data_IF_524491199482
#
_entry.id   IF_524491199482
#
_cell.length_a   1.000
_cell.length_b   1.000
_cell.length_c   1.000
_cell.angle_alpha   90.00
_cell.angle_beta   90.00
_cell.angle_gamma   90.00
#
_symmetry.space_group_name_H-M   'P 1'
#
loop_
_entity.id
_entity.type
_entity.pdbx_description
1 polymer ?
#
# COMPACT_ATOMS: atom_id res chain seq x y z
N UNK A 1 -7.05 -11.84 -4.78
CA UNK A 1 -7.57 -12.47 -5.99
C UNK A 1 -6.40 -12.07 -6.98
N UNK A 2 -5.88 -12.60 -7.81
CA UNK A 2 -5.26 -12.71 -9.07
C UNK A 2 -5.76 -12.57 -10.18
N UNK A 3 -6.27 -10.80 -9.78
CA UNK A 3 -6.70 -10.04 -11.10
C UNK A 3 -5.44 -9.65 -12.11
N UNK A 4 -4.55 -10.43 -12.64
CA UNK A 4 -3.18 -10.01 -14.02
C UNK A 4 -4.17 -8.75 -14.67
N UNK A 5 -3.76 -7.76 -15.26
CA UNK A 5 -3.91 -7.07 -16.70
C UNK A 5 -3.80 -8.38 -17.41
N UNK A 6 -5.36 -8.16 -18.44
CA UNK A 6 -5.46 -8.52 -19.39
C UNK A 6 -4.62 -8.70 -20.67
N UNK A 7 -3.48 -7.55 -20.71
CA UNK A 7 -2.24 -7.67 -21.19
C UNK A 7 -1.25 -7.21 -20.69
N UNK A 8 -0.95 -7.94 -19.12
CA UNK A 8 0.36 -7.71 -18.69
C UNK A 8 1.98 -7.83 -19.28
N UNK A 9 2.53 -6.91 -19.28
CA UNK A 9 4.01 -7.59 -20.04
C UNK A 9 4.53 -8.51 -19.26
N UNK A 10 5.53 -9.45 -20.22
CA UNK A 10 6.42 -10.38 -19.65
C UNK A 10 6.97 -10.25 -18.24
N UNK A 11 7.46 -8.70 -18.29
CA UNK A 11 8.15 -8.80 -17.16
C UNK A 11 7.13 -8.04 -15.73
N UNK A 12 6.12 -7.93 -16.16
CA UNK A 12 5.48 -7.63 -14.89
C UNK A 12 4.86 -8.65 -14.21
N UNK A 13 3.85 -9.69 -15.31
CA UNK A 13 4.11 -11.55 -14.62
C UNK A 13 5.21 -12.18 -14.38
N UNK A 14 6.46 -11.81 -14.46
CA UNK A 14 7.77 -12.60 -14.26
C UNK A 14 7.91 -11.43 -12.46
N UNK A 15 7.66 -10.24 -12.31
CA UNK A 15 7.85 -9.69 -11.27
C UNK A 15 6.78 -10.45 -10.42
N UNK A 16 5.48 -10.90 -10.84
CA UNK A 16 3.96 -10.94 -10.21
C UNK A 16 4.52 -12.67 -9.84
N UNK A 17 5.02 -13.32 -10.76
CA UNK A 17 5.47 -14.59 -10.22
C UNK A 17 7.14 -14.83 -8.80
N UNK A 18 7.84 -13.87 -9.10
CA UNK A 18 8.80 -13.60 -7.96
C UNK A 18 8.03 -13.02 -6.73
N UNK A 19 7.35 -12.39 -6.97
CA UNK A 19 6.29 -12.27 -5.53
C UNK A 19 5.59 -13.02 -4.73
N UNK A 20 5.38 -14.17 -5.75
CA UNK A 20 4.39 -15.27 -5.30
C UNK A 20 5.43 -16.60 -4.35
N UNK A 21 6.67 -16.54 -5.03
CA UNK A 21 7.24 -18.09 -5.12
C UNK A 21 8.47 -17.49 -4.24
N UNK A 22 9.19 -16.11 -4.07
CA UNK A 22 10.28 -15.81 -3.19
C UNK A 22 9.88 -16.05 -1.81
N UNK A 23 8.89 -15.43 -1.34
CA UNK A 23 8.65 -15.95 0.20
C UNK A 23 8.19 -17.53 0.45
N UNK A 24 7.78 -18.58 -0.85
CA UNK A 24 7.77 -19.83 -0.78
C UNK A 24 8.69 -20.48 -0.54
N UNK A 25 10.13 -20.29 -1.53
CA UNK A 25 11.77 -20.96 -1.70
C UNK A 25 12.15 -19.87 -0.74
N UNK A 26 12.38 -18.70 0.15
CA UNK A 26 12.63 -18.77 1.26
C UNK A 26 14.34 -18.00 0.30
N UNK A 27 13.91 -17.25 -1.20
CA UNK A 27 14.21 -16.59 -2.05
C UNK A 27 14.61 -15.03 -1.65
N UNK A 28 15.87 -14.72 -1.12
CA UNK A 28 15.88 -13.25 -0.16
C UNK A 28 16.98 -12.46 -1.55
N UNK A 29 16.60 -11.54 -2.51
CA UNK A 29 16.75 -10.76 -3.27
C UNK A 29 18.04 -9.39 -2.33
N UNK A 30 18.75 -9.14 -3.53
CA UNK A 30 19.74 -8.34 -2.68
C UNK A 30 19.21 -6.72 -2.62
N UNK A 31 17.91 -6.72 -2.82
CA UNK A 31 16.98 -5.37 -2.90
C UNK A 31 15.94 -5.56 -2.87
N UNK A 32 14.49 -5.17 -1.83
CA UNK A 32 13.45 -5.57 -2.14
C UNK A 32 12.76 -5.75 -3.70
N UNK A 33 11.38 -6.61 -3.57
CA UNK A 33 11.14 -6.09 -4.91
C UNK A 33 9.66 -5.06 -4.86
N UNK A 34 9.46 -4.38 -3.88
CA UNK A 34 8.83 -3.62 -3.57
C UNK A 34 9.11 -2.46 -2.11
N UNK A 35 8.53 -1.91 -2.77
CA UNK A 35 8.45 -0.59 -1.34
C UNK A 35 7.41 0.29 -1.18
N UNK A 36 6.65 0.30 0.17
CA UNK A 36 5.48 0.81 0.35
C UNK A 36 6.46 2.30 1.15
N UNK A 37 6.26 3.76 0.23
CA UNK A 37 6.96 4.87 0.54
C UNK A 37 5.05 5.82 0.75
N UNK A 38 5.79 6.31 2.26
CA UNK A 38 4.75 7.26 2.80
C UNK A 38 4.77 8.73 2.08
N UNK A 39 3.96 8.93 1.43
CA UNK A 39 4.40 9.91 0.12
C UNK A 39 3.98 11.35 1.59
N UNK A 40 2.86 11.10 1.87
CA UNK A 40 2.59 11.82 3.74
C UNK A 40 2.19 11.30 4.39
N UNK A 41 2.15 11.54 5.85
CA UNK A 41 1.52 11.46 6.67
C UNK A 41 0.73 12.09 7.28
N UNK A 42 0.40 12.98 6.64
CA UNK A 42 -1.01 14.27 6.96
C UNK A 42 -2.14 13.57 6.83
N UNK A 43 -3.32 13.68 6.44
CA UNK A 43 -4.53 13.58 6.63
C UNK A 43 -5.69 14.29 6.80
N UNK A 44 -6.38 15.02 5.59
CA UNK A 44 -7.41 15.88 5.16
C UNK A 44 -8.95 15.11 6.28
N UNK A 45 -8.85 13.53 6.47
CA UNK A 45 -9.71 13.06 7.21
C UNK A 45 -9.75 12.51 8.54
N UNK A 46 -10.45 12.17 9.46
CA UNK A 46 -10.80 11.52 10.40
C UNK A 46 -11.70 10.31 10.24
N UNK A 47 -11.25 9.27 9.86
CA UNK A 47 -12.19 8.30 9.68
C UNK A 47 -12.04 7.53 10.93
N UNK A 48 -13.12 7.02 11.93
CA UNK A 48 -13.71 6.62 12.48
C UNK A 48 -12.60 5.26 13.03
N UNK A 49 -12.80 4.60 11.86
CA UNK A 49 -12.23 3.16 12.20
C UNK A 49 -11.00 3.46 11.52
N UNK A 50 -10.22 4.35 11.33
CA UNK A 50 -8.71 4.58 11.38
C UNK A 50 -7.84 4.15 12.26
N UNK A 51 -6.94 3.03 12.10
CA UNK A 51 -5.62 2.29 12.94
C UNK A 51 -4.93 3.44 12.94
N UNK A 52 -4.52 4.02 12.19
CA UNK A 52 -3.31 5.10 11.93
C UNK A 52 -3.74 6.43 12.76
N UNK A 53 -4.87 6.77 13.21
CA UNK A 53 -4.98 7.95 13.85
C UNK A 53 -4.57 8.11 15.15
N UNK A 54 -4.18 6.94 15.79
CA UNK A 54 -3.68 7.76 17.17
C UNK A 54 -1.76 7.89 16.84
N UNK A 55 -1.39 7.62 15.52
CA UNK A 55 -0.03 7.89 15.51
C UNK A 55 0.05 9.34 14.64
N UNK A 56 -0.43 9.82 13.89
CA UNK A 56 -1.11 11.37 13.48
C UNK A 56 -1.23 12.22 14.57
N UNK A 57 -1.48 11.86 15.84
CA UNK A 57 -1.44 12.52 16.99
C UNK A 57 -0.48 13.10 17.90
N UNK A 58 0.87 12.74 17.50
CA UNK A 58 1.74 12.86 17.79
C UNK A 58 2.93 14.13 17.07
N UNK A 59 2.44 15.44 16.57
CA UNK A 59 2.82 16.30 16.49
C UNK A 59 3.67 16.22 14.76
N UNK A 60 4.46 14.89 14.43
CA UNK A 60 5.35 14.82 13.44
C UNK A 60 4.87 14.46 12.38
N UNK A 61 3.98 15.03 11.77
CA UNK A 61 3.28 15.13 10.68
C UNK A 61 4.30 15.81 9.58
N UNK A 62 4.17 15.35 8.17
CA UNK A 62 4.74 15.68 7.35
C UNK A 62 4.74 14.90 6.00
N UNK A 63 5.51 15.73 4.71
CA UNK A 63 4.99 14.78 3.57
C UNK A 63 6.86 14.59 3.29
N UNK A 64 6.58 13.77 2.50
CA UNK A 64 8.09 13.31 1.99
C UNK A 64 8.96 14.33 0.93
N UNK A 65 10.20 14.63 1.41
CA UNK A 65 10.49 15.62 0.70
C UNK A 65 11.44 14.64 -0.90
N UNK A 66 11.23 15.47 -1.97
CA UNK A 66 10.98 14.95 -3.31
C UNK A 66 13.17 14.53 -3.42
N UNK A 67 13.74 15.16 -2.55
CA UNK A 67 15.44 15.12 -2.54
C UNK A 67 15.53 13.52 -2.10
N UNK A 68 15.08 13.43 -0.86
CA UNK A 68 15.14 12.28 0.00
C UNK A 68 14.71 10.92 -0.87
N UNK A 69 13.26 11.04 -1.51
CA UNK A 69 12.72 10.55 -2.79
C UNK A 69 13.33 9.63 -3.81
N UNK A 70 13.73 10.57 -4.22
CA UNK A 70 15.35 10.85 -5.48
C UNK A 70 16.23 9.84 -4.77
N UNK A 71 16.95 10.23 -3.91
CA UNK A 71 17.68 9.76 -2.94
C UNK A 71 17.54 8.05 -2.95
N UNK A 72 16.47 7.24 -2.12
CA UNK A 72 16.46 6.05 -2.13
C UNK A 72 15.79 5.58 -3.81
N UNK A 73 14.93 6.36 -4.43
CA UNK A 73 15.33 5.47 -5.88
C UNK A 73 16.24 5.50 -6.46
N UNK A 74 17.24 6.39 -6.45
CA UNK A 74 18.58 6.04 -7.35
C UNK A 74 19.33 4.97 -6.87
N UNK A 75 18.98 4.22 -5.42
CA UNK A 75 19.84 3.16 -5.15
C UNK A 75 19.48 2.11 -6.27
N UNK A 76 18.42 2.05 -7.05
CA UNK A 76 17.87 0.71 -7.80
C UNK A 76 18.55 1.01 -9.19
N UNK A 77 18.66 0.13 -10.02
CA UNK A 77 19.43 -0.04 -11.28
C UNK A 77 18.60 -1.48 -12.12
N UNK A 78 19.22 -1.21 -13.22
CA UNK A 78 19.20 -2.36 -14.30
C UNK A 78 18.83 -3.41 -13.69
N UNK A 79 20.11 -3.93 -13.20
CA UNK A 79 20.34 -5.34 -12.28
C UNK A 79 19.68 -5.38 -11.21
N UNK A 80 19.49 -4.49 -10.34
CA UNK A 80 18.88 -4.12 -9.08
C UNK A 80 17.43 -3.72 -9.21
N UNK A 81 16.63 -3.66 -9.71
CA UNK A 81 15.37 -3.00 -10.36
C UNK A 81 14.32 -3.15 -9.00
N UNK A 82 14.23 -2.09 -8.89
CA UNK A 82 12.17 -2.01 -7.75
C UNK A 82 11.31 -2.19 -8.70
N UNK A 83 10.46 -3.14 -8.99
CA UNK A 83 9.68 -3.58 -9.25
C UNK A 83 8.22 -2.86 -9.15
N UNK A 84 7.65 -2.64 -7.65
CA UNK A 84 6.93 -2.20 -7.25
C UNK A 84 6.90 -1.30 -6.39
N UNK A 85 5.82 -0.11 -6.76
CA UNK A 85 5.96 1.08 -5.57
C UNK A 85 4.69 1.85 -4.89
N UNK A 86 4.46 1.25 -3.91
CA UNK A 86 2.91 2.11 -4.00
C UNK A 86 3.57 3.52 -2.61
N UNK A 87 2.81 4.26 -3.03
CA UNK A 87 3.24 5.61 -2.33
C UNK A 87 2.15 6.20 -1.46
N UNK A 88 1.57 5.63 -0.59
CA UNK A 88 0.78 5.30 0.83
C UNK A 88 1.49 4.24 1.48
N UNK A 89 0.73 5.15 2.91
CA UNK A 89 1.12 4.25 3.97
C UNK A 89 -0.07 4.97 4.94
N UNK A 90 0.23 5.72 5.92
CA UNK A 90 -0.81 6.28 6.91
C UNK A 90 -1.89 7.30 6.80
N UNK A 91 -0.70 8.33 5.61
CA UNK A 91 -1.94 9.78 5.40
C UNK A 91 -2.58 9.69 4.00
N UNK A 92 -2.59 10.92 3.49
CA UNK A 92 -3.30 11.30 2.15
C UNK A 92 -2.47 11.30 1.34
N UNK A 93 -1.86 10.37 0.35
CA UNK A 93 -0.67 11.08 -0.87
C UNK A 93 -0.88 12.21 -1.04
N UNK A 94 -2.42 12.36 -1.75
CA UNK A 94 -2.69 13.85 -2.50
C UNK A 94 -2.07 15.29 -2.27
N UNK A 95 -2.16 15.01 -0.57
CA UNK A 95 -1.54 16.26 0.27
C UNK A 95 0.00 16.69 -0.30
N UNK A 96 0.80 15.40 -0.68
CA UNK A 96 2.06 15.72 -1.13
C UNK A 96 1.73 16.31 -2.38
N UNK A 97 2.27 18.06 -2.57
CA UNK A 97 2.51 18.21 -3.69
C UNK A 97 3.00 17.62 -4.88
N UNK A 98 4.70 17.15 -4.55
CA UNK A 98 5.35 16.53 -5.53
C UNK A 98 4.92 15.29 -5.77
N UNK A 99 4.13 14.69 -5.27
CA UNK A 99 3.30 13.35 -5.63
C UNK A 99 3.72 12.94 -7.48
N UNK A 100 3.38 13.97 -8.05
CA UNK A 100 3.57 13.50 -9.09
C UNK A 100 4.22 13.38 -9.96
N UNK A 101 5.18 14.22 -9.13
CA UNK A 101 6.73 14.30 -10.01
C UNK A 101 7.49 12.94 -9.04
N UNK A 102 7.06 12.29 -8.19
CA UNK A 102 7.43 11.32 -7.73
C UNK A 102 7.46 10.33 -8.52
N UNK A 103 5.72 10.20 -9.06
CA UNK A 103 5.55 8.93 -9.82
C UNK A 103 6.27 9.11 -11.30
N UNK A 104 5.97 10.44 -11.78
CA UNK A 104 7.28 10.28 -12.96
C UNK A 104 9.19 10.02 -13.08
N UNK A 105 9.11 10.15 -12.13
CA UNK A 105 10.57 10.08 -11.37
C UNK A 105 10.69 8.38 -11.43
N UNK A 106 10.11 7.61 -10.49
CA UNK A 106 9.80 6.11 -10.28
C UNK A 106 9.86 5.41 -11.79
N UNK A 107 8.62 5.81 -12.72
CA UNK A 107 8.45 5.53 -14.23
C UNK A 107 9.44 5.49 -14.63
N UNK A 108 10.44 6.62 -15.10
CA UNK A 108 11.17 6.95 -15.13
C UNK A 108 12.47 5.90 -15.14
N UNK A 109 12.45 5.59 -14.38
CA UNK A 109 13.74 4.61 -13.30
C UNK A 109 13.11 3.28 -13.69
N UNK A 110 11.77 3.12 -14.26
CA UNK A 110 11.49 1.85 -14.98
C UNK A 110 10.71 0.58 -13.95
N UNK A 111 10.04 1.43 -12.90
CA UNK A 111 9.21 0.67 -11.93
C UNK A 111 7.81 0.18 -12.57
N UNK A 112 7.94 -1.15 -12.62
CA UNK A 112 6.92 -1.67 -13.68
C UNK A 112 5.27 -1.07 -12.39
N UNK A 113 5.05 -1.17 -11.65
CA UNK A 113 3.77 -0.80 -11.01
C UNK A 113 3.40 0.09 -9.81
N UNK A 114 3.82 1.56 -10.85
CA UNK A 114 3.55 2.73 -9.24
C UNK A 114 2.23 2.90 -8.89
N UNK A 115 1.29 2.63 -7.74
CA UNK A 115 0.36 3.22 -6.85
C UNK A 115 0.61 3.65 -6.00
N UNK A 116 -1.22 4.10 -5.57
CA UNK A 116 -1.45 4.41 -3.97
C UNK A 116 -2.64 4.58 -3.79
N UNK A 117 -3.08 4.37 -2.28
CA UNK A 117 -4.06 4.22 -1.87
C UNK A 117 -4.82 5.80 -1.75
N UNK A 118 -6.24 6.24 -1.76
CA UNK A 118 -6.51 7.49 -1.47
C UNK A 118 -7.84 7.79 -0.97
N UNK A 119 -8.08 8.95 -0.55
CA UNK A 119 -9.88 9.20 -0.20
C UNK A 119 -10.73 9.69 -1.15
N UNK A 120 -9.40 10.09 -2.51
CA UNK A 120 -10.16 11.17 -3.42
C UNK A 120 -10.86 12.40 -3.04
N UNK A 121 -10.42 12.86 -2.07
CA UNK A 121 -11.29 14.40 -1.74
C UNK A 121 -10.36 15.51 -2.38
N UNK A 122 -9.15 14.86 -2.55
CA UNK A 122 -8.22 16.11 -3.46
C UNK A 122 -7.85 15.56 -5.20
N UNK A 123 -8.50 14.60 -5.37
CA UNK A 123 -8.86 14.36 -6.20
C UNK A 123 -9.17 15.03 -7.50
N UNK A 124 -8.79 16.29 -8.01
CA UNK A 124 -9.65 17.12 -8.51
C UNK A 124 -9.16 16.73 -10.52
N UNK A 125 -9.65 17.63 -11.03
CA UNK A 125 -8.90 17.26 -12.35
C UNK A 125 -7.98 17.55 -12.62
N UNK A 126 -7.08 18.70 -12.23
CA UNK A 126 -6.13 19.32 -12.63
C UNK A 126 -4.78 17.71 -12.45
N UNK A 127 -5.39 17.52 -10.92
CA UNK A 127 -4.63 16.55 -10.42
C UNK A 127 -4.52 15.31 -10.96
N UNK A 128 -5.82 14.72 -11.43
CA UNK A 128 -5.94 13.55 -12.67
C UNK A 128 -5.55 14.03 -13.18
N UNK A 129 -5.17 14.71 -13.85
CA UNK A 129 -4.43 15.43 -15.34
C UNK A 129 -3.26 14.75 -15.25
N UNK A 130 -2.48 15.40 -13.91
CA UNK A 130 -1.18 15.29 -13.17
C UNK A 130 -0.48 13.96 -13.50
N UNK A 131 -1.34 13.18 -13.12
CA UNK A 131 -0.98 11.68 -12.12
C UNK A 131 -1.28 10.86 -13.74
N UNK A 132 -2.14 11.40 -14.83
CA UNK A 132 -1.85 10.69 -15.66
C UNK A 132 -0.83 10.80 -16.82
N UNK A 133 -0.18 12.31 -16.85
CA UNK A 133 0.76 12.44 -17.10
C UNK A 133 2.22 12.08 -16.56
N UNK A 134 1.97 11.48 -15.68
CA UNK A 134 3.16 11.06 -14.79
C UNK A 134 3.24 9.37 -15.21
N UNK A 135 2.49 8.89 -15.58
CA UNK A 135 1.79 7.62 -15.96
C UNK A 135 2.01 6.52 -14.81
N UNK A 136 0.55 7.33 -13.80
CA UNK A 136 0.53 6.29 -12.41
C UNK A 136 -0.14 4.82 -13.36
N UNK A 137 0.39 3.71 -12.82
CA UNK A 137 -0.11 2.77 -13.04
C UNK A 137 -1.46 2.34 -12.87
N UNK A 138 -1.85 2.54 -11.20
CA UNK A 138 -3.27 2.20 -10.61
C UNK A 138 -3.60 3.36 -9.67
N UNK A 139 -5.00 3.41 -8.98
CA UNK A 139 -5.31 3.89 -7.95
C UNK A 139 -6.00 3.13 -6.84
N UNK A 140 -6.02 3.27 -5.88
CA UNK A 140 -6.86 2.82 -4.88
C UNK A 140 -7.84 3.59 -4.36
N UNK A 141 -8.90 4.05 -4.93
CA UNK A 141 -10.28 4.60 -4.15
C UNK A 141 -10.98 4.08 -2.81
N UNK A 142 -10.65 4.57 -1.69
CA UNK A 142 -10.94 4.10 -0.55
C UNK A 142 -12.47 4.39 -0.28
N UNK A 143 -13.60 3.70 -0.01
CA UNK A 143 -15.22 4.35 -0.06
C UNK A 143 -15.74 3.38 1.00
N UNK A 144 -16.07 3.70 1.76
CA UNK A 144 -16.85 2.84 2.89
C UNK A 144 -17.72 3.50 2.32
N UNK A 145 -18.99 2.96 1.56
CA UNK A 145 -20.77 3.21 2.04
C UNK A 145 -21.13 3.63 0.57
N UNK A 146 -22.30 2.90 0.46
CA UNK A 146 -23.21 3.37 -1.15
C UNK A 146 -23.81 4.92 -1.40
N UNK A 147 -23.94 5.18 -0.41
CA UNK A 147 -24.76 6.74 0.01
C UNK A 147 -23.67 7.38 0.54
N UNK A 148 -24.25 8.74 0.79
CA UNK A 148 -23.77 9.66 1.34
C UNK A 148 -24.01 9.73 2.92
N UNK A 149 -25.10 9.19 3.37
CA UNK A 149 -25.12 8.98 4.90
C UNK A 149 -24.10 8.07 5.31
N UNK A 150 -24.04 6.24 4.42
CA UNK A 150 -23.06 5.64 5.51
C UNK A 150 -21.93 6.26 5.16
N UNK A 151 -21.50 6.91 3.96
CA UNK A 151 -20.09 7.25 3.79
C UNK A 151 -19.34 8.33 4.66
N UNK A 152 -20.48 9.35 5.25
CA UNK A 152 -19.91 10.34 5.69
C UNK A 152 -19.79 10.10 7.20
N UNK A 153 -20.69 9.10 7.64
CA UNK A 153 -20.70 8.92 9.02
C UNK A 153 -19.31 7.81 9.43
N UNK A 154 -18.85 7.54 8.45
CA UNK A 154 -17.28 6.57 9.01
C UNK A 154 -15.91 7.90 8.50
N UNK A 155 -16.21 8.17 7.23
CA UNK A 155 -15.16 9.30 6.36
C UNK A 155 -15.57 10.77 7.09
N UNK A 156 -14.76 10.48 8.77
CA UNK A 156 -15.50 12.15 9.09
C UNK A 156 -14.50 12.95 8.68
N UNK A 157 -15.31 14.20 7.40
CA UNK A 157 -14.58 14.94 7.04
C UNK A 157 -15.05 14.92 5.50
N UNK A 158 -15.11 13.83 5.13
CA UNK A 158 -15.41 13.34 3.54
C UNK A 158 -16.73 14.06 3.16
N UNK A 159 -16.58 14.41 2.03
CA UNK A 159 -18.09 14.98 0.79
C UNK A 159 -18.28 13.74 -0.18
N UNK A 160 -19.32 12.97 0.02
CA UNK A 160 -19.32 12.28 -0.75
C UNK A 160 -19.90 12.62 -2.15
N UNK A 161 -20.77 13.77 -2.50
CA UNK A 161 -21.05 14.52 -3.66
C UNK A 161 -19.51 14.43 -4.36
N UNK A 162 -18.74 15.47 -3.41
CA UNK A 162 -17.32 15.68 -4.35
C UNK A 162 -15.85 14.75 -4.93
N UNK A 163 -16.57 13.38 -3.88
CA UNK A 163 -15.99 11.91 -4.34
C UNK A 163 -16.60 11.68 -5.33
N UNK A 164 -17.37 11.43 -5.53
CA UNK A 164 -18.04 11.17 -7.21
C UNK A 164 -18.19 12.03 -8.45
N UNK A 165 -18.02 13.19 -7.83
CA UNK A 165 -17.38 13.88 -8.97
C UNK A 165 -16.22 14.00 -9.08
N UNK A 166 -15.08 13.53 -8.18
CA UNK A 166 -13.92 13.40 -8.62
C UNK A 166 -13.59 12.05 -9.62
N UNK A 167 -14.50 11.21 -8.91
CA UNK A 167 -14.15 10.02 -9.73
C UNK A 167 -14.23 9.79 -10.87
N UNK A 168 -15.73 10.74 -11.44
CA UNK A 168 -16.64 10.77 -12.80
C UNK A 168 -15.35 11.70 -13.71
N UNK A 169 -14.62 12.22 -13.15
CA UNK A 169 -13.47 13.46 -14.05
C UNK A 169 -12.28 12.86 -14.26
N UNK A 170 -11.95 11.71 -13.24
CA UNK A 170 -11.06 10.95 -13.62
C UNK A 170 -11.27 9.59 -14.64
N UNK A 171 -12.43 9.29 -14.93
CA UNK A 171 -12.97 8.41 -15.89
C UNK A 171 -13.16 9.12 -17.07
N UNK A 172 -13.49 9.95 -17.19
CA UNK A 172 -13.93 11.37 -18.36
C UNK A 172 -12.59 11.54 -19.15
N UNK A 173 -11.51 11.87 -18.38
CA UNK A 173 -9.95 11.82 -18.66
C UNK A 173 -9.62 10.98 -19.52
N UNK A 174 -9.80 9.81 -18.64
CA UNK A 174 -9.38 8.41 -19.34
C UNK A 174 -10.28 7.88 -20.49
N UNK A 175 -11.04 8.57 -20.76
CA UNK A 175 -12.28 7.95 -22.05
C UNK A 175 -11.72 9.11 -22.88
N UNK A 176 -11.43 10.52 -22.83
CA UNK A 176 -10.77 11.52 -23.69
C UNK A 176 -9.49 11.29 -24.59
N UNK A 177 -8.71 10.66 -23.16
CA UNK A 177 -6.78 10.67 -23.44
C UNK A 177 -6.94 9.20 -24.40
N UNK A 178 -8.00 8.08 -24.54
CA UNK A 178 -8.34 6.58 -24.84
C UNK A 178 -6.86 5.62 -24.65
N UNK A 179 -7.25 6.07 -23.38
CA UNK A 179 -6.25 5.33 -22.10
C UNK A 179 -6.65 4.41 -21.43
N UNK A 180 -6.45 3.30 -20.49
CA UNK A 180 -6.61 2.76 -19.69
C UNK A 180 -6.27 2.62 -18.26
N UNK A 181 -5.54 3.52 -17.76
CA UNK A 181 -4.52 3.48 -16.92
C UNK A 181 -4.89 5.45 -16.17
N UNK A 182 -4.93 5.50 -15.06
CA UNK A 182 -4.43 4.72 -14.02
C UNK A 182 -5.65 3.60 -14.00
N UNK A 183 -5.45 2.23 -13.47
CA UNK A 183 -6.67 1.60 -13.36
C UNK A 183 -7.40 1.90 -12.06
N UNK A 184 -8.36 1.95 -12.01
CA UNK A 184 -9.23 2.66 -10.80
C UNK A 184 -9.87 0.99 -9.91
N UNK A 185 -9.22 1.01 -8.26
CA UNK A 185 -9.53 -0.23 -7.67
C UNK A 185 -10.59 0.94 -6.84
N UNK A 186 -11.39 0.35 -6.65
CA UNK A 186 -12.32 0.69 -5.38
C UNK A 186 -12.42 0.06 -4.17
N UNK A 187 -12.04 0.34 -3.07
CA UNK A 187 -12.24 -0.80 -1.99
C UNK A 187 -12.63 0.01 -0.69
N UNK A 188 -13.52 -1.05 -0.20
CA UNK A 188 -14.30 -0.76 1.07
C UNK A 188 -13.04 -1.75 2.58
N UNK A 189 -13.70 -1.47 3.51
CA UNK A 189 -13.41 -2.27 4.39
C UNK A 189 -14.79 -2.84 4.68
N UNK A 190 -14.78 -4.06 5.02
CA UNK A 190 -15.93 -5.10 5.22
C UNK A 190 -16.40 -5.11 6.09
N UNK A 191 -17.17 -4.34 6.88
CA UNK A 191 -17.97 -4.17 8.52
C UNK A 191 -19.13 -5.32 8.37
N UNK A 192 -19.88 -5.99 9.70
CA UNK A 192 -20.63 -6.87 9.62
C UNK A 192 -21.91 -6.19 9.17
N UNK A 193 -22.31 -5.40 8.88
CA UNK A 193 -23.29 -4.47 8.56
C UNK A 193 -23.22 -3.84 6.68
N UNK A 194 -21.80 -4.32 6.27
CA UNK A 194 -21.62 -3.89 4.25
C UNK A 194 -22.49 -5.65 3.89
N UNK A 195 -23.20 -4.75 3.42
CA UNK A 195 -23.68 -5.30 2.03
C UNK A 195 -23.33 -5.75 0.78
N UNK A 196 -22.60 -6.76 0.66
CA UNK A 196 -21.92 -6.92 -0.67
C UNK A 196 -22.44 -6.93 -1.54
N UNK A 197 -23.42 -7.49 -2.34
CA UNK A 197 -24.14 -7.72 -3.49
C UNK A 197 -24.44 -5.77 -3.86
N UNK A 198 -24.92 -4.76 -2.63
CA UNK A 198 -25.54 -3.48 -3.05
C UNK A 198 -24.51 -2.29 -3.09
N UNK A 199 -23.04 -3.01 -2.45
CA UNK A 199 -21.65 -2.45 -2.96
C UNK A 199 -21.24 -2.62 -4.38
N UNK A 200 -21.27 -3.56 -4.42
CA UNK A 200 -20.46 -4.11 -5.85
C UNK A 200 -21.51 -3.29 -6.63
N UNK A 201 -22.74 -3.36 -6.86
CA UNK A 201 -23.67 -2.65 -7.70
C UNK A 201 -23.67 -1.86 -7.94
N UNK A 202 -23.21 -0.55 -7.09
CA UNK A 202 -23.42 0.47 -6.73
C UNK A 202 -21.68 0.73 -7.49
N UNK A 203 -21.01 0.25 -7.33
CA UNK A 203 -19.54 1.26 -7.48
C UNK A 203 -19.04 -0.19 -8.85
N UNK A 204 -19.58 -0.76 -9.64
CA UNK A 204 -19.23 -1.65 -10.54
C UNK A 204 -18.80 -0.96 -12.23
N UNK A 205 -19.72 0.15 -12.22
CA UNK A 205 -19.65 0.90 -13.35
C UNK A 205 -18.25 2.23 -13.24
N UNK A 206 -17.83 2.68 -12.03
CA UNK A 206 -16.94 3.65 -11.72
C UNK A 206 -15.41 2.62 -11.58
N UNK A 207 -15.14 1.74 -11.27
CA UNK A 207 -14.08 1.17 -11.23
C UNK A 207 -13.36 -0.32 -12.16
N UNK A 208 -12.16 -0.32 -12.36
CA UNK A 208 -12.05 -1.37 -13.24
C UNK A 208 -11.52 -2.96 -11.89
N UNK A 209 -11.92 -2.86 -11.02
CA UNK A 209 -11.56 -3.46 -9.88
C UNK A 209 -12.55 -2.88 -8.67
N UNK A 210 -13.33 -4.10 -7.94
CA UNK A 210 -13.73 -3.66 -6.61
C UNK A 210 -13.32 -4.58 -5.85
N UNK A 211 -12.71 -4.33 -4.62
CA UNK A 211 -12.05 -4.99 -3.59
C UNK A 211 -13.27 -4.38 -2.37
N UNK A 212 -13.60 -5.51 -1.64
CA UNK A 212 -13.74 -5.79 0.18
C UNK A 212 -12.51 -6.27 1.06
N UNK A 213 -11.78 -5.94 1.57
CA UNK A 213 -10.70 -5.81 2.43
C UNK A 213 -11.30 -6.43 4.11
N UNK A 214 -11.63 -7.43 4.56
CA UNK A 214 -11.91 -8.05 5.55
C UNK A 214 -10.94 -6.88 6.81
N UNK A 215 -11.45 -6.86 7.90
CA UNK A 215 -11.39 -5.67 9.19
C UNK A 215 -10.36 -6.60 9.47
N UNK A 216 -9.58 -5.97 10.67
CA UNK A 216 -8.17 -6.27 10.77
C UNK A 216 -8.86 -6.76 12.49
N UNK A 217 -9.02 -8.28 12.46
CA UNK A 217 -9.60 -8.32 13.98
C UNK A 217 -7.84 -8.21 15.45
N UNK A 218 -8.32 -7.25 16.08
CA UNK A 218 -7.46 -6.86 16.85
C UNK A 218 -7.63 -7.80 18.01
N UNK A 219 -8.18 -8.83 18.06
CA UNK A 219 -8.85 -9.51 19.23
C UNK A 219 -7.63 -10.42 19.02
N UNK A 220 -7.50 -11.05 17.88
CA UNK A 220 -6.20 -12.21 17.62
C UNK A 220 -5.00 -11.39 18.20
N UNK A 221 -4.70 -10.21 18.41
CA UNK A 221 -3.11 -9.93 19.09
C UNK A 221 -2.62 -10.25 20.23
N UNK A 222 -1.68 -10.96 20.78
CA UNK A 222 -1.44 -11.85 21.68
C UNK A 222 -2.06 -13.26 21.73
N UNK A 223 -2.29 -13.90 20.96
CA UNK A 223 -2.73 -15.18 20.64
C UNK A 223 -1.52 -15.63 19.86
N UNK A 224 -1.08 -16.94 20.55
CA UNK A 224 -0.11 -17.55 20.22
C UNK A 224 -0.69 -18.24 18.67
N UNK A 225 0.26 -17.92 17.50
CA UNK A 225 0.47 -18.50 16.09
C UNK A 225 0.62 -19.60 16.12
N UNK A 226 -0.13 -20.63 15.56
CA UNK A 226 0.26 -22.09 15.55
C UNK A 226 0.53 -22.17 13.92
N UNK A 227 1.71 -23.02 13.53
CA UNK A 227 2.17 -23.19 12.22
C UNK A 227 3.48 -22.51 11.65
N UNK A 228 3.58 -23.33 10.46
CA UNK A 228 4.80 -23.26 9.77
C UNK A 228 5.16 -21.82 8.46
N UNK A 229 4.02 -21.30 8.77
CA UNK A 229 3.74 -20.24 7.70
C UNK A 229 4.52 -19.06 8.29
N UNK A 230 5.42 -18.60 6.87
CA UNK A 230 6.31 -17.32 7.31
C UNK A 230 5.44 -16.13 5.99
N UNK A 231 5.84 -15.12 6.72
CA UNK A 231 4.67 -13.88 6.69
C UNK A 231 6.20 -13.61 5.23
N UNK A 232 5.60 -13.53 3.78
CA UNK A 232 5.86 -13.23 2.75
C UNK A 232 5.90 -12.04 2.65
N UNK A 233 5.96 -10.91 3.35
CA UNK A 233 5.82 -9.64 3.67
C UNK A 233 7.86 -9.44 3.57
N UNK A 234 8.05 -10.23 4.58
CA UNK A 234 10.01 -10.12 4.70
C UNK A 234 10.52 -10.71 3.88
N UNK A 235 10.10 -11.23 2.50
CA UNK A 235 10.96 -11.46 1.34
C UNK A 235 10.44 -10.06 0.07
N UNK A 236 9.63 -9.65 0.07
CA UNK A 236 8.59 -9.18 -0.41
C UNK A 236 9.02 -7.41 -0.52
N UNK A 237 8.87 -6.96 0.67
CA UNK A 237 8.75 -5.23 0.70
C UNK A 237 9.45 -4.92 2.06
N UNK A 238 9.90 -3.37 2.19
CA UNK A 238 9.45 -2.95 3.32
C UNK A 238 9.41 -1.08 3.35
N UNK A 239 8.91 -0.81 4.26
CA UNK A 239 7.99 0.47 4.26
C UNK A 239 9.18 1.64 4.75
N UNK A 240 9.20 2.81 4.18
CA UNK A 240 9.42 3.94 4.50
C UNK A 240 8.78 5.07 4.74
N UNK A 241 8.87 6.06 5.58
CA UNK A 241 7.89 6.75 6.11
C UNK A 241 8.54 7.82 5.80
N UNK A 242 7.49 9.20 5.51
CA UNK A 242 7.72 10.40 4.85
C UNK A 242 8.79 10.93 5.72
N UNK A 243 9.47 10.90 6.96
CA UNK A 243 11.17 11.03 7.60
C UNK A 243 12.29 10.24 7.39
N UNK A 244 11.92 9.25 6.60
CA UNK A 244 13.11 8.67 6.27
C UNK A 244 13.08 7.28 6.78
N UNK A 245 12.38 6.93 8.47
CA UNK A 245 12.05 5.64 8.95
C UNK A 245 11.83 5.07 7.81
N UNK A 246 12.65 3.88 8.23
CA UNK A 246 12.47 2.56 7.58
C UNK A 246 11.58 1.22 8.18
N UNK A 247 10.87 0.45 7.94
CA UNK A 247 10.35 -0.19 8.74
C UNK A 247 10.28 -2.08 7.74
N UNK A 248 11.15 -3.04 8.71
CA UNK A 248 10.59 -4.40 7.83
C UNK A 248 9.56 -4.78 7.52
N UNK A 249 7.91 -4.45 8.27
CA UNK A 249 7.07 -4.82 7.80
C UNK A 249 6.08 -3.29 8.07
N UNK A 250 4.79 -3.31 6.53
CA UNK A 250 4.08 -2.35 6.51
C UNK A 250 2.86 -2.34 7.66
N UNK A 251 2.82 -3.91 8.61
CA UNK A 251 1.81 -3.58 9.46
C UNK A 251 2.43 -3.87 10.80
N UNK A 252 3.80 -3.53 10.98
CA UNK A 252 4.56 -3.29 12.43
C UNK A 252 3.93 -1.94 12.79
N UNK A 253 2.66 -2.05 13.59
CA UNK A 253 1.74 -1.41 14.36
C UNK A 253 2.52 -0.48 16.01
N UNK A 254 3.46 -1.49 16.16
CA UNK A 254 4.14 -1.69 17.37
C UNK A 254 5.40 -1.20 17.27
N UNK A 255 5.82 -0.46 16.02
CA UNK A 255 6.92 -0.08 15.50
C UNK A 255 8.48 -0.99 16.16
N UNK A 256 8.36 -2.14 16.02
CA UNK A 256 9.35 -2.74 16.51
C UNK A 256 10.28 -3.37 15.75
N UNK A 257 9.64 -3.49 14.06
CA UNK A 257 11.06 -3.73 13.62
C UNK A 257 11.92 -2.77 12.31
N UNK A 258 11.80 -1.53 13.15
CA UNK A 258 12.77 -0.69 12.69
C UNK A 258 14.28 -0.75 12.52
N UNK A 259 14.60 -0.32 11.26
CA UNK A 259 15.64 -0.83 10.83
C UNK A 259 16.40 0.43 10.43
N UNK A 260 15.75 1.44 11.01
CA UNK A 260 17.16 2.93 11.04
C UNK A 260 16.85 3.95 10.42
N UNK A 261 17.38 4.71 9.39
CA UNK A 261 16.28 6.05 8.53
C UNK A 261 17.34 5.98 7.21
N UNK A 262 16.28 5.63 6.30
CA UNK A 262 17.14 5.98 4.86
C UNK A 262 17.83 7.18 4.37
N UNK A 263 18.23 8.50 5.55
CA UNK A 263 18.75 9.81 5.17
C UNK A 263 20.20 8.97 5.44
N UNK A 264 20.24 7.98 6.55
CA UNK A 264 21.88 7.80 6.63
C UNK A 264 22.48 6.63 6.42
N UNK A 265 21.47 4.97 5.36
CA UNK A 265 21.28 3.80 5.55
C UNK A 265 21.50 3.75 4.13
N UNK A 266 21.32 2.61 3.83
CA UNK A 266 21.15 2.48 2.61
C UNK A 266 20.29 1.65 2.54
N UNK A 267 19.13 1.44 1.15
CA UNK A 267 17.90 0.81 1.32
C UNK A 267 18.98 -1.03 1.39
N UNK A 268 19.89 -1.29 1.03
CA UNK A 268 20.38 -2.71 0.96
C UNK A 268 21.06 -2.59 2.29
N UNK A 269 21.39 -1.93 3.44
CA UNK A 269 21.70 -2.22 4.94
C UNK A 269 20.59 -2.43 5.64
N UNK A 270 19.72 -1.79 5.34
CA UNK A 270 18.55 -1.83 5.99
C UNK A 270 17.98 -3.01 5.44
N UNK A 271 17.22 -3.75 4.33
CA UNK A 271 17.07 -4.79 3.70
C UNK A 271 17.32 -6.40 4.39
N UNK A 272 19.05 -5.81 4.70
CA UNK A 272 20.07 -7.02 4.90
C UNK A 272 20.58 -7.03 7.01
N UNK A 273 19.60 -5.97 7.87
CA UNK A 273 19.84 -5.37 8.58
C UNK A 273 19.76 -6.69 9.73
N UNK A 274 20.33 -7.41 10.52
CA UNK A 274 20.61 -8.07 11.15
C UNK A 274 19.56 -8.92 11.96
N UNK A 275 18.44 -7.87 12.85
CA UNK A 275 17.56 -7.99 13.08
C UNK A 275 16.36 -8.83 12.20
N UNK A 276 16.51 -7.91 10.79
CA UNK A 276 15.87 -8.49 9.91
C UNK A 276 15.77 -9.47 9.32
N UNK A 277 17.26 -10.46 9.24
CA UNK A 277 17.85 -11.82 8.99
C UNK A 277 17.13 -12.60 10.04
N UNK A 278 17.66 -12.11 11.42
CA UNK A 278 17.01 -12.90 12.68
C UNK A 278 15.58 -13.11 12.33
N UNK A 279 14.72 -12.42 12.16
CA UNK A 279 12.83 -12.19 12.18
C UNK A 279 13.08 -13.54 10.48
N UNK A 280 13.39 -13.41 9.30
CA UNK A 280 13.31 -14.16 8.48
C UNK A 280 13.93 -15.65 9.43
N UNK A 281 15.10 -16.07 9.99
CA UNK A 281 15.35 -16.91 10.19
C UNK A 281 14.08 -17.93 10.92
N UNK A 282 13.54 -16.85 12.37
CA UNK A 282 12.78 -17.22 13.08
C UNK A 282 11.43 -17.23 12.16
N UNK A 283 10.95 -17.30 10.94
CA UNK A 283 9.76 -17.21 10.39
C UNK A 283 10.48 -18.77 9.43
N UNK A 284 11.24 -19.15 9.05
CA UNK A 284 11.87 -20.40 8.30
C UNK A 284 11.92 -21.77 9.28
N UNK A 285 11.91 -21.54 10.26
CA UNK A 285 12.12 -22.04 10.94
C UNK A 285 10.64 -22.63 11.84
N UNK A 286 9.87 -21.69 11.43
CA UNK A 286 8.05 -22.02 12.09
C UNK A 286 8.33 -21.51 13.63
N UNK A 287 9.36 -20.63 13.94
CA UNK A 287 9.54 -19.99 15.44
C UNK A 287 9.15 -18.23 15.33
N UNK A 288 8.29 -17.83 14.17
CA UNK A 288 7.91 -16.68 14.08
C UNK A 288 7.43 -16.09 15.17
N UNK A 289 6.51 -16.78 15.92
CA UNK A 289 5.79 -16.77 17.56
C UNK A 289 6.65 -16.03 18.29
N UNK A 290 8.11 -16.13 18.22
CA UNK A 290 9.32 -15.54 19.30
C UNK A 290 9.56 -14.21 18.91
N UNK A 291 9.04 -14.16 17.41
CA UNK A 291 9.10 -12.46 17.64
C UNK A 291 7.91 -11.91 17.84
N UNK A 292 8.07 -10.87 18.70
CA UNK A 292 6.67 -10.16 19.56
C UNK A 292 5.95 -9.51 18.79
N UNK A 293 6.63 -8.68 17.49
CA UNK A 293 5.54 -8.13 15.82
C UNK A 293 4.88 -8.80 15.46
N UNK A 294 5.42 -10.23 15.02
CA UNK A 294 4.92 -11.31 14.53
C UNK A 294 3.72 -11.85 15.35
N UNK A 295 3.99 -12.14 16.40
CA UNK A 295 3.36 -12.90 17.33
C UNK A 295 1.66 -12.27 17.50
N UNK A 296 0.71 -13.05 17.17
CA UNK A 296 -0.44 -12.45 17.31
C UNK A 296 -1.01 -11.30 15.99
N UNK A 297 -0.12 -11.11 15.10
CA UNK A 297 -0.50 -10.47 13.81
C UNK A 297 -1.35 -10.69 13.62
N UNK A 298 -2.25 -9.35 13.55
CA UNK A 298 -3.90 -9.83 12.83
C UNK A 298 -4.40 -10.07 11.16
N UNK A 299 -2.95 -9.23 10.39
CA UNK A 299 -2.86 -9.53 9.51
C UNK A 299 -2.49 -10.57 8.89
N UNK A 300 -1.25 -11.31 10.04
CA UNK A 300 -1.20 -12.99 9.40
C UNK A 300 -1.83 -13.72 9.76
N UNK A 301 -2.33 -13.67 10.89
CA UNK A 301 -3.54 -14.84 11.44
C UNK A 301 -4.97 -14.68 10.21
N UNK A 302 -5.11 -13.23 9.87
CA UNK A 302 -6.13 -13.75 8.28
C UNK A 302 -5.74 -14.56 7.45
N UNK A 303 -4.49 -14.56 7.04
CA UNK A 303 -4.11 -15.31 5.90
C UNK A 303 -3.39 -16.22 6.12
N UNK A 304 -3.48 -16.99 7.15
CA UNK A 304 -2.91 -18.24 7.44
C UNK A 304 -4.50 -19.01 7.36
N UNK A 305 -5.67 -17.84 7.86
CA UNK A 305 -6.79 -19.02 7.92
C UNK A 305 -7.41 -19.33 6.18
N UNK A 306 -7.02 -18.32 5.46
CA UNK A 306 -6.97 -18.35 4.33
C UNK A 306 -6.49 -19.59 3.28
N UNK A 307 -5.01 -19.84 3.37
CA UNK A 307 -4.25 -20.43 2.79
C UNK A 307 -4.41 -22.05 3.48
N UNK A 308 -4.97 -22.22 4.61
CA UNK A 308 -4.69 -23.16 5.42
C UNK A 308 -6.76 -23.67 5.97
N UNK A 309 -7.69 -22.85 5.67
CA UNK A 309 -8.78 -23.19 6.17
C UNK A 309 -9.51 -23.39 4.43
#
# INVERSE_FOLDING_TARGET
GNNEPENASEEYLFYRKCWNEYPRSFVLRELPLHLDIEASSRCNLRCTFCDKLPLLKKNQLGNLGFDLFRHIMDQFDNEHRLWGLKLSYRGEPLINPCLPDMIEYAKKKGVLDVYFNTNAMLLNEDMSRRLIDASLDRISISIDGTDKNEYESVRIGADFDRLVENLEKLIQLRHTYHISYPKIRIQTVKFPETNADVYLKKWESYGDEIAMIDDKDESVRNTQLQGNWACPQLWQRMTIEWDGTVFGCNNDDLRGICLGNANERSIYDCWHDEKLMEIRKLHMEGMSHKEKDCNGCPWRTAQINKDFG
#
